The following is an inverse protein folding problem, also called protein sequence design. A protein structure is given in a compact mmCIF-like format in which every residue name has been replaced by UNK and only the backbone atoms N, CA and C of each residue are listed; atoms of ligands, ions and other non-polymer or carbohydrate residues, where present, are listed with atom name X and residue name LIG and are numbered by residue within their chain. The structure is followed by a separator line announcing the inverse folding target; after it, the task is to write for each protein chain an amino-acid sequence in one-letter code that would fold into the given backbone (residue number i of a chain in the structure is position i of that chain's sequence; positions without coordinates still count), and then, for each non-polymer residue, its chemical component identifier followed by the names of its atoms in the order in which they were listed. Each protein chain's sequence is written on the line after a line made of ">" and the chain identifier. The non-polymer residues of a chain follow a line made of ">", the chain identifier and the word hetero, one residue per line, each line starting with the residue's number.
data_IF_381068105918
#
_entry.id   IF_381068105918
#
_cell.length_a   1.000
_cell.length_b   1.000
_cell.length_c   1.000
_cell.angle_alpha   90.00
_cell.angle_beta   90.00
_cell.angle_gamma   90.00
#
_symmetry.space_group_name_H-M   'P 1'
#
loop_
_entity.id
_entity.type
_entity.pdbx_description
1 polymer ?
#
# COMPACT_ATOMS: atom_id res chain seq x y z
N UNK A 1 2.39 -16.41 9.21
CA UNK A 1 1.67 -15.69 7.97
C UNK A 1 0.96 -14.48 7.97
N UNK A 2 1.00 -13.88 7.34
CA UNK A 2 -0.04 -12.29 6.93
C UNK A 2 -1.49 -13.04 6.93
N UNK A 3 -1.91 -12.39 7.72
CA UNK A 3 -3.12 -12.01 8.06
C UNK A 3 -4.00 -10.96 7.99
N UNK A 4 -3.22 -9.90 8.14
CA UNK A 4 -4.45 -8.56 8.12
C UNK A 4 -3.48 -7.77 7.06
N UNK A 5 -4.11 -6.86 6.18
CA UNK A 5 -3.25 -5.82 5.40
C UNK A 5 -4.44 -4.74 5.29
N UNK A 6 -3.45 -3.44 5.07
CA UNK A 6 -4.08 -1.74 4.21
C UNK A 6 -4.31 -2.33 3.00
N UNK A 7 -5.82 -1.37 2.30
CA UNK A 7 -5.83 -1.24 1.18
C UNK A 7 -5.52 0.18 1.19
N UNK A 8 -5.21 1.11 0.30
CA UNK A 8 -5.18 2.39 0.46
C UNK A 8 -5.79 2.76 -1.10
N UNK A 9 -6.71 3.47 -1.22
CA UNK A 9 -7.48 3.99 -2.87
C UNK A 9 -7.29 5.13 -2.84
N UNK A 10 -6.84 5.57 -3.66
CA UNK A 10 -6.80 7.45 -4.33
C UNK A 10 -7.44 7.38 -5.62
N UNK A 11 -7.97 8.37 -6.12
CA UNK A 11 -8.81 8.60 -7.60
C UNK A 11 -8.41 10.18 -8.18
N UNK A 12 -7.57 9.65 -8.43
CA UNK A 12 -7.08 11.43 -9.45
C UNK A 12 -8.09 11.85 -9.97
N UNK A 13 -6.96 13.19 -9.73
CA UNK A 13 -7.26 14.61 -11.06
C UNK A 13 -7.21 14.07 -12.19
N UNK A 14 -8.46 15.04 -12.90
CA UNK A 14 -8.19 14.64 -14.55
C UNK A 14 -6.52 15.15 -14.64
N UNK A 15 -5.51 14.38 -15.11
CA UNK A 15 -4.43 15.22 -15.82
C UNK A 15 -3.45 14.85 -14.75
N UNK A 16 -3.85 14.30 -13.63
CA UNK A 16 -2.55 13.76 -12.44
C UNK A 16 -2.49 12.45 -12.55
N UNK A 17 -2.77 11.36 -13.39
CA UNK A 17 -2.53 10.08 -13.84
C UNK A 17 -0.39 9.59 -13.47
N UNK A 18 -0.46 10.79 -14.83
CA UNK A 18 1.36 10.22 -14.35
C UNK A 18 1.47 10.57 -13.02
N UNK A 19 1.55 11.99 -12.84
CA UNK A 19 2.34 12.04 -11.55
C UNK A 19 1.96 11.27 -10.16
N UNK A 20 0.88 10.60 -10.04
CA UNK A 20 0.32 9.65 -9.10
C UNK A 20 0.94 8.51 -9.19
N UNK A 21 1.13 7.59 -10.72
CA UNK A 21 1.91 6.56 -11.38
C UNK A 21 3.52 7.10 -10.41
N UNK A 22 3.87 8.28 -11.12
CA UNK A 22 5.50 8.24 -10.26
C UNK A 22 5.49 8.36 -8.78
N UNK A 23 4.81 9.47 -8.29
CA UNK A 23 4.67 9.35 -6.50
C UNK A 23 4.40 8.03 -6.20
N UNK A 24 3.89 6.57 -6.58
CA UNK A 24 3.59 5.53 -5.98
C UNK A 24 4.91 4.36 -6.45
N UNK A 25 5.68 5.17 -7.77
CA UNK A 25 6.89 3.92 -8.06
C UNK A 25 7.45 4.44 -6.61
N UNK A 26 7.66 5.98 -6.46
CA UNK A 26 8.97 6.40 -5.39
C UNK A 26 8.57 6.17 -4.46
N UNK A 27 7.29 6.15 -3.91
CA UNK A 27 7.11 5.58 -2.60
C UNK A 27 7.59 4.77 -2.12
N UNK A 28 8.35 3.62 -3.13
CA UNK A 28 8.64 2.27 -2.59
C UNK A 28 10.04 2.73 -1.75
N UNK A 29 10.57 3.67 -2.30
CA UNK A 29 11.83 4.52 -1.92
C UNK A 29 11.57 5.21 -0.30
N UNK A 30 10.41 5.26 0.25
CA UNK A 30 9.96 5.98 1.48
C UNK A 30 9.89 4.79 2.64
N UNK A 31 9.83 3.67 2.19
CA UNK A 31 9.92 2.46 3.14
C UNK A 31 10.77 2.15 3.79
N UNK A 32 10.63 2.44 5.24
CA UNK A 32 12.23 2.05 5.79
C UNK A 32 12.48 0.68 5.92
N UNK A 33 13.61 0.61 5.79
CA UNK A 33 13.85 -1.23 5.67
C UNK A 33 13.96 -1.73 7.02
N UNK A 34 13.47 -1.48 8.20
CA UNK A 34 13.76 -2.02 9.30
C UNK A 34 12.65 -2.31 10.45
N UNK A 35 11.51 -1.62 9.50
CA UNK A 35 9.71 -2.05 10.43
C UNK A 35 8.81 -1.91 9.32
N UNK A 36 9.17 -2.11 7.90
CA UNK A 36 8.26 -2.93 6.85
C UNK A 36 6.91 -3.36 6.73
N UNK A 37 6.16 -3.36 6.48
CA UNK A 37 5.48 -5.25 6.23
C UNK A 37 5.76 -5.37 5.09
N UNK A 38 5.65 -7.02 5.36
CA UNK A 38 6.66 -8.20 4.86
C UNK A 38 6.25 -8.15 2.84
N UNK A 39 5.30 -7.16 3.07
CA UNK A 39 4.96 -7.05 1.39
C UNK A 39 4.09 -5.88 1.30
N UNK A 40 4.81 -5.08 -0.14
CA UNK A 40 3.92 -4.06 0.07
C UNK A 40 3.60 -3.46 -2.07
N UNK A 41 2.72 -3.15 -2.03
CA UNK A 41 2.41 -3.20 -3.64
C UNK A 41 1.62 -1.59 -3.73
N UNK A 42 2.51 -1.19 -4.57
CA UNK A 42 1.80 -0.08 -5.99
C UNK A 42 1.12 -0.61 -6.87
N UNK A 43 -0.38 0.08 -6.72
CA UNK A 43 -1.37 -0.68 -7.27
C UNK A 43 -2.02 0.27 -8.34
N UNK A 44 -2.36 -0.01 -9.83
CA UNK A 44 -2.77 0.48 -10.67
C UNK A 44 -4.37 -0.09 -10.35
N UNK A 45 -5.74 0.28 -10.35
CA UNK A 45 -6.58 -0.28 -10.50
C UNK A 45 -7.58 -0.41 -11.83
N UNK A 46 -7.25 0.83 -11.90
CA UNK A 46 -8.10 1.07 -13.54
C UNK A 46 -7.45 2.72 -14.12
N UNK A 47 -7.95 3.60 -14.93
CA UNK A 47 -7.39 4.20 -15.49
C UNK A 47 -7.37 5.53 -14.55
N UNK A 48 -8.22 6.18 -13.66
CA UNK A 48 -8.08 6.82 -12.72
C UNK A 48 -8.09 6.84 -11.48
N UNK A 49 -7.87 5.54 -11.06
CA UNK A 49 -7.86 4.49 -9.57
C UNK A 49 -6.49 3.93 -9.34
N UNK A 50 -5.72 4.02 -8.37
CA UNK A 50 -4.61 3.80 -7.42
C UNK A 50 -4.74 3.35 -6.67
N UNK A 51 -4.17 2.81 -5.68
CA UNK A 51 -3.61 2.27 -4.12
C UNK A 51 -2.34 2.16 -4.39
N UNK A 52 -1.89 1.55 -2.36
CA UNK A 52 -1.12 0.65 -1.99
C UNK A 52 -1.40 -0.28 -1.55
N UNK A 53 -1.69 -1.82 -1.58
CA UNK A 53 -1.27 -2.55 -0.55
C UNK A 53 -0.56 -3.23 0.35
N UNK A 54 -0.53 -3.65 1.50
CA UNK A 54 0.63 -4.01 1.79
C UNK A 54 -0.36 -4.99 2.48
N UNK A 55 0.39 -6.64 3.26
CA UNK A 55 0.06 -7.46 4.30
C UNK A 55 0.71 -7.55 5.02
N UNK A 56 0.85 -7.85 6.75
CA UNK A 56 1.60 -7.71 7.66
C UNK A 56 1.04 -9.25 8.61
N UNK A 57 1.56 -9.22 9.74
CA UNK A 57 1.30 -10.24 10.53
C UNK A 57 0.42 -9.88 11.57
N UNK A 58 0.29 -8.34 12.29
CA UNK A 58 -0.09 -8.00 13.19
C UNK A 58 -0.52 -6.62 12.48
N UNK A 59 -1.66 -6.37 13.39
CA UNK A 59 -2.55 -5.44 13.52
C UNK A 59 -1.66 -4.08 14.15
N UNK A 60 -0.58 -4.12 14.53
CA UNK A 60 0.01 -2.95 15.37
C UNK A 60 1.15 -2.31 14.23
N UNK A 61 1.33 -3.57 13.42
CA UNK A 61 2.46 -3.59 11.99
C UNK A 61 1.25 -2.21 10.63
N UNK A 62 -0.15 -2.90 10.60
CA UNK A 62 -1.11 -2.19 10.24
C UNK A 62 -1.20 -0.87 10.70
N UNK A 63 -1.01 -0.47 12.36
CA UNK A 63 -1.36 0.58 12.22
C UNK A 63 -0.28 1.33 12.50
N UNK A 64 1.11 1.23 12.32
CA UNK A 64 2.30 1.96 12.09
C UNK A 64 2.25 2.09 10.65
N UNK A 65 2.16 1.45 9.58
CA UNK A 65 1.97 2.27 8.46
C UNK A 65 0.87 3.31 7.78
N UNK A 66 -0.24 2.77 8.55
CA UNK A 66 -1.32 3.84 8.88
C UNK A 66 -0.54 5.61 9.34
N UNK A 67 0.37 5.42 10.16
CA UNK A 67 0.95 6.70 10.79
C UNK A 67 2.30 6.62 10.18
N UNK A 68 2.63 5.87 9.08
CA UNK A 68 3.80 6.42 8.36
C UNK A 68 4.05 7.15 7.39
N UNK A 69 5.18 7.43 7.33
CA UNK A 69 5.67 8.71 5.90
C UNK A 69 5.28 8.67 5.02
N UNK A 70 4.17 7.20 4.70
CA UNK A 70 3.76 7.35 2.85
C UNK A 70 2.38 7.66 3.38
N UNK A 71 2.30 7.46 4.26
CA UNK A 71 0.59 7.78 4.58
C UNK A 71 0.47 9.09 4.29
N UNK A 72 1.68 10.18 5.33
CA UNK A 72 1.21 11.09 5.64
C UNK A 72 1.99 12.18 4.28
N UNK A 73 2.95 11.85 3.63
CA UNK A 73 3.17 12.25 1.89
C UNK A 73 1.78 12.44 0.80
N UNK A 74 1.60 11.06 1.36
CA UNK A 74 -0.62 11.03 0.27
C UNK A 74 -1.08 12.48 0.79
N UNK A 75 -1.54 12.12 2.34
CA UNK A 75 -2.08 13.28 2.39
C UNK A 75 -1.92 14.64 1.95
N UNK A 76 -0.58 15.31 2.64
CA UNK A 76 0.06 16.32 2.06
C UNK A 76 0.01 16.64 0.74
N UNK A 77 -0.41 15.45 0.33
CA UNK A 77 -0.81 15.59 -1.58
C UNK A 77 -1.68 15.81 -1.99
N UNK A 78 -2.98 15.84 -1.18
CA UNK A 78 -4.18 15.36 -1.64
C UNK A 78 -4.91 15.88 -1.78
N UNK A 79 -5.07 17.52 -2.10
CA UNK A 79 -6.12 18.04 -2.40
C UNK A 79 -5.23 18.67 -3.67
N UNK A 80 -4.09 18.20 -4.19
CA UNK A 80 -3.82 18.62 -5.64
C UNK A 80 -4.17 17.69 -6.30
N UNK A 81 -3.24 16.04 -5.61
CA UNK A 81 -3.80 15.03 -6.75
C UNK A 81 -5.11 14.13 -6.58
N UNK A 82 -5.83 14.13 -5.88
CA UNK A 82 -7.16 13.50 -5.65
C UNK A 82 -8.34 14.32 -5.85
N UNK A 83 -9.68 13.71 -6.16
CA UNK A 83 -10.83 14.07 -6.57
C UNK A 83 -11.33 13.85 -5.31
N UNK A 84 -11.07 13.57 -4.38
CA UNK A 84 -11.10 13.16 -2.97
C UNK A 84 -9.89 12.45 -2.01
N UNK A 85 -10.60 12.55 -0.81
CA UNK A 85 -9.46 11.92 -0.01
C UNK A 85 -9.09 10.49 0.15
N UNK A 86 -7.89 10.10 0.42
CA UNK A 86 -7.63 9.21 0.10
C UNK A 86 -8.99 7.76 1.18
N UNK A 87 -8.99 6.50 0.43
CA UNK A 87 -9.44 5.87 1.42
C UNK A 87 -8.81 5.16 1.58
N UNK A 88 -8.95 4.63 3.44
CA UNK A 88 -8.45 3.25 4.08
C UNK A 88 -8.77 2.34 4.40
N UNK A 89 -9.06 1.31 4.17
CA UNK A 89 -9.53 -0.03 3.95
C UNK A 89 -8.89 -1.25 4.83
N UNK A 90 -9.26 -1.58 5.87
CA UNK A 90 -8.57 -2.94 6.87
C UNK A 90 -8.73 -3.95 6.20
N UNK A 91 -8.43 -4.76 5.50
CA UNK A 91 -8.69 -6.16 5.08
C UNK A 91 -7.45 -7.30 6.04
N UNK A 92 -8.70 -8.43 5.78
CA UNK A 92 -8.35 -9.64 6.06
C UNK A 92 -7.77 -10.41 4.97
N UNK A 93 -6.40 -10.92 5.36
CA UNK A 93 -5.88 -11.70 4.65
C UNK A 93 -5.77 -12.88 4.54
N UNK A 94 -6.76 -14.07 3.55
CA UNK A 94 -7.10 -15.02 3.41
C UNK A 94 -6.01 -16.22 2.88
N UNK A 95 -5.41 -15.69 2.41
CA UNK A 95 -4.11 -16.69 1.87
C UNK A 95 -3.01 -16.08 1.76
N UNK A 96 -2.07 -16.32 1.38
CA UNK A 96 -0.55 -15.43 0.80
C UNK A 96 0.33 -16.50 0.28
N UNK A 97 0.60 -16.18 -0.86
CA UNK A 97 2.03 -16.61 -1.66
C UNK A 97 3.18 -16.26 -1.68
N UNK A 98 4.38 -16.22 -1.32
CA UNK A 98 5.23 -15.06 -1.61
C UNK A 98 6.89 -15.94 -2.50
N UNK A 99 7.54 -15.22 -2.15
CA UNK A 99 8.47 -15.76 -3.29
C UNK A 99 9.17 -16.87 -2.14
N UNK A 100 9.50 -16.52 -1.06
CA UNK A 100 10.38 -17.01 0.18
C UNK A 100 9.58 -18.32 0.68
N UNK A 101 7.87 -18.56 0.41
CA UNK A 101 7.31 -19.77 0.48
C UNK A 101 8.65 -20.91 -0.11
N UNK A 102 9.72 -21.04 0.46
CA UNK A 102 10.09 -22.44 0.38
C UNK A 102 8.86 -23.52 0.57
N UNK A 103 8.64 -24.16 -0.53
CA UNK A 103 8.18 -25.27 -0.89
C UNK A 103 8.68 -26.52 0.30
N UNK A 104 8.31 -26.26 1.77
CA UNK A 104 9.31 -27.66 2.36
C UNK A 104 7.57 -28.03 1.98
N UNK A 105 7.38 -29.17 1.32
CA UNK A 105 7.26 -30.54 0.89
C UNK A 105 7.37 -31.06 2.18
N UNK A 106 6.66 -31.75 3.00
CA UNK A 106 6.60 -32.14 4.11
C UNK A 106 6.99 -33.65 3.40
N UNK A 107 8.26 -34.20 4.11
CA UNK A 107 8.84 -35.71 3.81
C UNK A 107 8.47 -35.99 5.06
#
# INVERSE_FOLDING_TARGET
>A
MLTVGLLVRVHARPGKEAEIEQFLRDGLGLSDDETDPPTWFALRINCATYGIFNACTKDTERLAYLNGRIAAALLERADELFVSPPTMERVEVLAAKLPDDHIVASH
#
